data_IF_675122195011
#
_entry.id   IF_675122195011
#
_cell.length_a   1.000
_cell.length_b   1.000
_cell.length_c   1.000
_cell.angle_alpha   90.00
_cell.angle_beta   90.00
_cell.angle_gamma   90.00
#
_symmetry.space_group_name_H-M   'P 1'
#
loop_
_entity.id
_entity.type
_entity.pdbx_description
1 polymer ?
#
# COMPACT_ATOMS: atom_id res chain seq x y z
N UNK A 1 -59.00 67.55 25.63
CA UNK A 1 -58.02 67.31 25.98
C UNK A 1 -57.00 66.49 25.01
N UNK A 2 -56.30 67.42 24.46
CA UNK A 2 -54.86 67.60 24.59
C UNK A 2 -54.09 66.81 24.04
N UNK A 3 -53.39 67.00 23.19
CA UNK A 3 -52.56 67.33 22.26
C UNK A 3 -51.19 67.34 22.33
N UNK A 4 -50.85 66.90 21.17
CA UNK A 4 -48.80 67.29 20.41
C UNK A 4 -48.11 66.82 21.28
N UNK A 5 -47.21 66.00 20.76
CA UNK A 5 -45.74 66.52 20.91
C UNK A 5 -44.63 65.95 20.27
N UNK A 6 -43.62 66.24 19.00
CA UNK A 6 -42.55 65.18 18.65
C UNK A 6 -41.56 65.96 19.92
N UNK A 7 -40.48 64.90 19.35
CA UNK A 7 -38.88 65.78 19.95
C UNK A 7 -38.11 64.59 18.80
N UNK A 8 -37.12 65.29 18.80
CA UNK A 8 -35.67 65.09 18.02
C UNK A 8 -34.72 65.12 19.03
N UNK A 9 -33.25 65.41 18.54
CA UNK A 9 -32.13 64.30 18.34
C UNK A 9 -31.17 64.58 20.10
N UNK A 10 -29.84 63.36 20.04
CA UNK A 10 -28.94 63.44 20.90
C UNK A 10 -28.47 62.16 21.86
N UNK A 11 -27.41 61.74 22.17
CA UNK A 11 -26.06 62.09 21.89
C UNK A 11 -25.38 60.60 21.74
N UNK A 12 -24.24 60.50 20.63
CA UNK A 12 -23.25 59.35 21.06
C UNK A 12 -22.03 59.53 22.55
N UNK A 13 -21.93 58.58 22.79
CA UNK A 13 -20.85 58.52 23.64
C UNK A 13 -20.15 57.51 23.20
N UNK A 14 -18.83 57.96 22.84
CA UNK A 14 -17.72 56.64 22.89
C UNK A 14 -17.33 56.36 24.04
N UNK A 15 -16.82 55.14 24.73
CA UNK A 15 -16.34 54.96 25.49
C UNK A 15 -15.14 53.68 24.86
N UNK A 16 -13.65 54.33 24.73
CA UNK A 16 -12.93 53.74 24.85
C UNK A 16 -12.28 52.70 25.78
N UNK A 17 -12.32 51.39 25.21
CA UNK A 17 -11.24 50.35 25.98
C UNK A 17 -10.36 49.99 25.69
N UNK A 18 -9.18 50.28 26.68
CA UNK A 18 -8.24 50.29 26.45
C UNK A 18 -7.52 48.65 26.10
N UNK A 19 -7.23 48.53 25.22
CA UNK A 19 -6.78 46.75 25.22
C UNK A 19 -5.23 46.73 25.88
N UNK A 20 -5.40 46.06 26.65
CA UNK A 20 -3.64 45.68 27.76
C UNK A 20 -3.35 44.32 26.69
N UNK A 21 -2.07 45.02 26.07
CA UNK A 21 -1.28 44.31 24.84
C UNK A 21 -0.41 43.42 25.96
N UNK A 22 -0.83 41.57 25.94
CA UNK A 22 0.08 40.99 26.96
C UNK A 22 0.99 40.77 25.77
N UNK A 23 1.79 40.04 25.58
CA UNK A 23 3.08 39.32 24.56
C UNK A 23 2.36 38.19 24.65
N UNK A 24 2.50 37.94 23.26
CA UNK A 24 2.11 36.43 23.02
C UNK A 24 3.89 35.91 23.04
N UNK A 25 3.75 34.96 23.95
CA UNK A 25 5.25 34.37 23.63
C UNK A 25 4.92 33.57 22.90
N UNK A 26 5.40 33.34 21.70
CA UNK A 26 5.82 32.54 20.78
C UNK A 26 6.55 31.29 20.90
N UNK A 27 5.48 30.31 21.28
CA UNK A 27 5.78 28.77 21.47
C UNK A 27 6.57 27.82 20.42
N UNK A 28 7.80 27.66 20.83
CA UNK A 28 8.60 27.43 19.55
C UNK A 28 8.06 26.35 19.19
N UNK A 29 7.93 26.43 17.82
CA UNK A 29 7.37 25.16 16.60
C UNK A 29 8.50 24.24 16.77
N UNK A 30 8.34 22.73 16.86
CA UNK A 30 8.60 21.82 16.76
C UNK A 30 9.43 21.74 15.58
N UNK A 31 11.48 22.07 15.98
CA UNK A 31 11.47 22.31 14.39
C UNK A 31 12.08 20.89 13.89
N UNK A 32 11.54 20.37 13.38
CA UNK A 32 12.41 19.08 12.24
C UNK A 32 13.72 19.23 12.13
N UNK A 33 14.55 18.66 12.45
CA UNK A 33 15.90 18.99 11.94
C UNK A 33 15.51 19.03 10.05
N UNK A 34 16.16 20.11 9.55
CA UNK A 34 16.71 19.94 8.10
C UNK A 34 17.72 19.23 7.77
N UNK A 35 17.72 18.23 6.83
CA UNK A 35 19.03 17.70 6.42
C UNK A 35 19.42 18.33 5.42
N UNK A 36 20.83 18.28 5.08
CA UNK A 36 21.09 18.99 3.72
C UNK A 36 20.18 18.47 2.79
N UNK A 37 19.91 19.98 1.61
CA UNK A 37 19.19 19.54 0.86
C UNK A 37 19.37 18.11 -0.25
N UNK A 38 20.60 17.69 -0.32
CA UNK A 38 20.62 16.14 -0.70
C UNK A 38 21.89 15.96 -0.15
N UNK A 39 21.49 14.10 0.12
CA UNK A 39 23.08 13.43 0.14
C UNK A 39 23.36 12.37 -1.18
N UNK A 40 24.56 12.39 -1.77
CA UNK A 40 24.63 11.51 -2.16
C UNK A 40 25.63 9.86 -1.74
N UNK A 41 24.94 8.87 -1.95
CA UNK A 41 25.52 7.46 -1.34
C UNK A 41 26.04 7.19 -2.72
N UNK A 42 27.39 6.73 -2.77
CA UNK A 42 28.37 6.79 -4.03
C UNK A 42 28.66 4.65 -3.51
N UNK A 43 28.62 3.78 -4.86
CA UNK A 43 29.01 2.69 -4.78
C UNK A 43 31.09 2.75 -4.27
N UNK A 44 30.97 2.35 -3.15
CA UNK A 44 32.67 2.08 -2.59
C UNK A 44 33.08 3.78 -2.20
N UNK A 45 32.16 4.08 -2.10
CA UNK A 45 32.25 5.44 -1.05
C UNK A 45 31.50 5.03 0.80
N UNK A 46 32.17 6.20 1.28
CA UNK A 46 31.80 6.03 2.61
C UNK A 46 30.17 6.45 3.27
N UNK A 47 29.87 5.54 4.44
CA UNK A 47 28.69 6.02 5.07
C UNK A 47 28.61 7.47 4.78
N UNK A 48 26.97 7.95 4.09
CA UNK A 48 26.39 9.43 4.31
C UNK A 48 25.96 9.51 4.97
N UNK A 49 25.61 10.92 5.83
CA UNK A 49 24.35 10.66 7.14
C UNK A 49 24.22 11.98 7.64
N UNK A 50 23.04 12.70 8.31
CA UNK A 50 23.24 13.52 8.79
C UNK A 50 22.64 13.65 10.61
N UNK A 51 23.14 14.32 11.25
CA UNK A 51 22.40 14.38 12.76
C UNK A 51 21.00 14.52 12.54
N UNK A 52 20.21 13.88 13.91
CA UNK A 52 19.03 14.32 14.28
C UNK A 52 18.87 14.54 15.56
N UNK A 53 17.43 15.42 15.93
CA UNK A 53 17.71 15.48 17.36
C UNK A 53 16.34 14.59 17.50
N UNK A 54 15.99 13.74 18.87
CA UNK A 54 14.48 13.08 18.90
C UNK A 54 14.38 14.13 20.42
N UNK A 55 13.12 14.71 20.20
CA UNK A 55 12.69 15.53 21.32
C UNK A 55 12.20 14.85 22.32
N UNK A 56 11.74 13.54 22.55
CA UNK A 56 11.48 12.70 22.96
C UNK A 56 11.78 11.23 22.61
N UNK A 57 12.20 10.51 23.64
CA UNK A 57 12.17 8.57 23.55
C UNK A 57 11.02 8.54 22.59
N UNK A 58 11.15 7.30 21.98
CA UNK A 58 10.01 6.71 20.90
C UNK A 58 10.50 5.92 19.90
N UNK A 59 9.56 5.34 19.41
CA UNK A 59 9.53 5.02 17.81
C UNK A 59 10.54 6.42 17.35
N UNK A 60 11.32 6.63 16.34
CA UNK A 60 11.53 7.09 15.15
C UNK A 60 11.82 6.59 13.92
N UNK A 61 11.18 7.37 12.96
CA UNK A 61 10.70 7.80 11.45
C UNK A 61 11.85 8.27 10.95
N UNK A 62 12.15 7.78 9.35
CA UNK A 62 12.63 8.77 8.77
C UNK A 62 11.72 9.18 7.12
N UNK A 63 12.02 10.00 6.54
CA UNK A 63 11.51 10.51 5.12
C UNK A 63 12.18 11.46 4.31
N UNK A 64 11.83 10.84 3.29
CA UNK A 64 13.02 11.55 2.39
C UNK A 64 12.73 11.38 0.54
N UNK A 65 13.29 11.58 -0.50
CA UNK A 65 13.24 11.83 -1.94
C UNK A 65 14.40 11.14 -2.20
N UNK A 66 14.09 9.27 -2.96
CA UNK A 66 15.26 9.01 -3.07
C UNK A 66 15.08 8.93 -4.45
N UNK A 67 16.07 8.41 -5.25
CA UNK A 67 16.31 8.12 -6.76
C UNK A 67 18.10 7.34 -7.26
N UNK A 68 18.32 6.46 -7.97
CA UNK A 68 19.07 5.70 -8.40
C UNK A 68 19.42 5.92 -9.74
N UNK A 69 20.25 6.86 -10.52
CA UNK A 69 20.52 7.14 -11.73
C UNK A 69 21.15 5.91 -12.26
N UNK A 70 21.05 5.79 -13.43
CA UNK A 70 21.26 4.21 -13.99
C UNK A 70 20.86 3.19 -13.63
N UNK A 71 19.65 3.17 -13.17
CA UNK A 71 18.29 1.55 -12.46
C UNK A 71 17.42 1.76 -13.13
N UNK A 72 16.67 0.55 -13.02
CA UNK A 72 15.42 0.14 -13.80
C UNK A 72 14.92 -0.45 -13.84
N UNK A 73 13.87 -1.06 -13.00
CA UNK A 73 13.03 -1.95 -12.45
C UNK A 73 12.81 -3.00 -13.34
N UNK A 74 12.51 -2.19 -14.83
CA UNK A 74 11.95 -3.32 -15.40
C UNK A 74 13.60 -3.56 -16.98
N UNK A 75 14.58 -3.63 -16.59
CA UNK A 75 16.37 -3.64 -17.05
C UNK A 75 16.86 -4.66 -16.38
N UNK A 76 16.94 -6.56 -16.82
CA UNK A 76 17.59 -6.95 -16.10
C UNK A 76 19.32 -6.59 -15.54
N UNK A 77 19.70 -7.03 -14.68
CA UNK A 77 20.72 -6.45 -14.44
C UNK A 77 21.15 -5.03 -13.72
N UNK A 78 19.89 -4.07 -13.90
CA UNK A 78 19.92 -3.09 -13.61
C UNK A 78 18.69 -2.73 -12.69
N UNK A 79 18.23 -3.67 -11.86
CA UNK A 79 17.15 -3.47 -10.95
C UNK A 79 17.19 -2.28 -10.38
N UNK A 80 17.40 -2.49 -9.17
CA UNK A 80 17.50 -1.52 -8.03
C UNK A 80 19.38 -1.25 -7.39
N UNK A 81 19.02 0.12 -6.56
CA UNK A 81 20.47 0.30 -5.76
C UNK A 81 20.02 -0.39 -4.55
N UNK A 82 20.72 -0.92 -3.76
CA UNK A 82 20.14 -0.84 -1.96
C UNK A 82 21.21 -0.06 -1.39
N UNK A 83 20.83 0.53 -0.52
CA UNK A 83 21.23 1.54 1.05
C UNK A 83 20.81 0.75 2.44
N UNK A 84 21.77 0.02 2.75
CA UNK A 84 21.96 0.22 4.35
C UNK A 84 21.84 1.34 5.16
N UNK A 85 20.39 1.54 5.94
CA UNK A 85 20.40 2.54 6.78
C UNK A 85 20.48 1.78 8.19
N UNK A 86 21.43 3.08 8.88
CA UNK A 86 21.68 2.69 10.56
C UNK A 86 21.38 4.29 11.49
N UNK A 87 20.90 4.14 12.45
CA UNK A 87 21.16 4.73 13.60
C UNK A 87 22.21 4.49 14.49
N UNK A 88 22.88 5.59 14.74
CA UNK A 88 24.01 5.52 15.89
C UNK A 88 25.49 4.34 15.47
N UNK A 89 25.44 4.07 14.14
CA UNK A 89 26.01 2.83 13.69
C UNK A 89 25.40 1.30 13.84
N UNK A 90 24.29 1.20 14.17
CA UNK A 90 23.52 0.31 14.39
C UNK A 90 22.36 0.24 13.13
N UNK A 91 22.70 -1.25 12.18
CA UNK A 91 21.83 -1.34 10.81
C UNK A 91 20.49 -1.15 11.44
N UNK A 92 19.72 -0.70 10.72
CA UNK A 92 17.89 -1.20 10.95
C UNK A 92 17.47 -1.54 9.84
N UNK A 93 17.80 -0.96 8.78
CA UNK A 93 16.51 -1.63 7.42
C UNK A 93 17.70 -1.52 6.58
N UNK A 94 17.05 -2.07 4.93
CA UNK A 94 17.85 -1.81 3.68
C UNK A 94 17.16 -1.44 3.21
N UNK A 95 17.26 -0.08 2.57
CA UNK A 95 16.62 0.44 0.73
C UNK A 95 16.55 0.28 -0.31
N UNK A 96 15.40 -0.62 -1.33
CA UNK A 96 15.68 -0.71 -2.17
C UNK A 96 15.18 0.22 -3.05
N UNK A 97 16.04 0.73 -4.02
CA UNK A 97 15.62 1.87 -4.81
C UNK A 97 15.49 1.51 -6.36
N UNK A 98 14.43 0.98 -6.55
CA UNK A 98 14.03 0.58 -8.23
C UNK A 98 14.10 1.29 -9.34
N UNK A 99 14.13 2.96 -8.62
CA UNK A 99 14.39 3.54 -9.83
C UNK A 99 15.13 4.97 -9.97
N UNK A 100 15.08 5.48 -11.22
CA UNK A 100 16.23 6.94 -11.56
C UNK A 100 15.17 8.33 -11.34
N UNK A 101 13.98 7.49 -11.28
CA UNK A 101 12.99 8.38 -10.92
C UNK A 101 12.88 8.85 -9.19
N UNK A 102 13.03 10.39 -9.15
CA UNK A 102 12.62 10.34 -7.78
C UNK A 102 11.37 10.29 -6.87
N UNK A 103 11.53 9.31 -6.16
CA UNK A 103 10.15 9.01 -5.16
C UNK A 103 10.31 9.51 -3.44
N UNK A 104 9.16 9.58 -2.92
CA UNK A 104 9.06 10.06 -2.02
C UNK A 104 9.07 8.38 -0.78
N UNK A 105 9.55 8.58 0.00
CA UNK A 105 9.63 7.31 1.02
C UNK A 105 9.75 7.58 2.70
N UNK A 106 9.44 6.62 2.99
CA UNK A 106 9.67 6.65 4.60
C UNK A 106 10.09 5.22 4.84
N UNK A 107 10.61 5.04 6.30
CA UNK A 107 11.29 3.86 6.86
C UNK A 107 11.65 3.93 8.14
N UNK A 108 10.73 3.07 9.19
CA UNK A 108 10.90 3.40 10.41
C UNK A 108 12.39 2.65 10.91
N UNK A 109 12.91 3.50 11.85
CA UNK A 109 14.42 3.54 12.24
C UNK A 109 14.48 2.39 13.97
N UNK A 110 13.45 2.34 14.20
CA UNK A 110 12.94 1.95 15.95
C UNK A 110 13.31 2.64 16.49
N UNK A 111 13.47 2.37 17.95
CA UNK A 111 13.40 2.60 19.66
C UNK A 111 14.93 3.76 20.20
N UNK A 112 14.80 5.33 19.78
CA UNK A 112 15.79 6.24 20.48
C UNK A 112 15.11 6.76 21.47
N UNK A 113 16.16 6.91 22.39
CA UNK A 113 16.35 7.85 23.46
C UNK A 113 16.09 9.66 23.40
N UNK A 114 15.28 10.07 23.87
CA UNK A 114 15.79 11.61 23.61
C UNK A 114 17.50 12.21 23.92
N UNK A 115 17.13 13.17 22.79
CA UNK A 115 18.77 13.86 22.32
C UNK A 115 19.27 13.27 21.05
N UNK A 116 20.42 13.77 21.05
CA UNK A 116 20.71 13.39 19.54
C UNK A 116 21.24 12.11 19.07
N UNK A 117 21.26 11.80 17.79
CA UNK A 117 21.18 10.56 17.12
C UNK A 117 21.69 11.15 15.81
N UNK A 118 22.89 10.06 15.23
CA UNK A 118 22.81 10.21 13.74
C UNK A 118 22.32 9.08 12.64
N UNK A 119 21.57 9.44 11.89
CA UNK A 119 21.18 8.58 10.52
C UNK A 119 22.30 8.56 9.48
N UNK A 120 22.48 7.13 8.77
CA UNK A 120 23.34 7.17 7.89
C UNK A 120 22.99 6.49 7.19
N UNK A 121 23.36 6.41 5.77
CA UNK A 121 23.01 5.58 4.98
C UNK A 121 24.49 5.30 3.98
N UNK A 122 24.25 4.05 3.57
CA UNK A 122 25.82 3.05 2.92
C UNK A 122 25.28 2.50 1.78
N UNK A 123 26.19 2.71 1.02
CA UNK A 123 25.60 1.89 -0.74
C UNK A 123 26.42 0.55 -0.27
N UNK A 124 25.45 -0.98 -0.41
CA UNK A 124 25.25 -2.19 -0.37
C UNK A 124 25.40 -2.78 -1.55
N UNK A 125 26.69 -2.57 -1.69
CA UNK A 125 27.32 -3.23 -3.28
C UNK A 125 26.80 -4.41 -3.23
N UNK A 126 26.70 -5.57 -2.60
CA UNK A 126 26.53 -7.02 -3.11
C UNK A 126 25.08 -7.23 -3.15
N UNK A 127 24.20 -6.19 -3.15
CA UNK A 127 22.81 -6.04 -3.04
C UNK A 127 22.48 -5.32 -4.31
N UNK A 128 22.80 -4.13 -4.72
CA UNK A 128 23.03 -3.40 -5.81
C UNK A 128 23.42 -3.97 -7.33
N UNK A 129 22.38 -3.83 -8.21
CA UNK A 129 22.81 -4.02 -9.62
C UNK A 129 23.84 -3.72 -10.32
N UNK A 130 24.38 -4.12 -10.87
CA UNK A 130 25.89 -2.99 -11.50
C UNK A 130 25.69 -1.72 -12.32
N UNK A 131 24.79 -1.64 -12.68
CA UNK A 131 24.75 -0.95 -13.08
C UNK A 131 24.11 0.58 -12.07
N UNK A 132 23.63 0.20 -11.00
CA UNK A 132 23.46 1.39 -9.81
C UNK A 132 25.04 1.70 -9.13
N UNK A 133 25.40 2.99 -9.20
CA UNK A 133 26.44 3.56 -9.13
C UNK A 133 26.35 4.70 -7.95
N UNK A 134 25.21 5.35 -7.82
CA UNK A 134 24.69 5.59 -6.45
C UNK A 134 23.13 6.02 -6.72
N UNK A 135 22.90 6.43 -5.18
CA UNK A 135 21.58 7.14 -4.74
C UNK A 135 21.68 8.52 -4.07
N UNK A 136 20.47 8.82 -4.53
CA UNK A 136 20.71 10.11 -4.46
C UNK A 136 19.23 10.71 -3.04
N UNK A 137 19.50 10.79 -2.12
CA UNK A 137 18.57 11.02 -1.01
C UNK A 137 18.19 12.65 -0.60
N UNK A 138 17.31 12.84 -0.94
CA UNK A 138 17.00 14.35 -1.36
C UNK A 138 16.08 14.72 0.40
N UNK A 139 16.24 15.80 0.73
CA UNK A 139 15.40 16.69 1.97
C UNK A 139 15.68 15.62 2.95
N UNK A 140 15.97 14.26 3.27
CA UNK A 140 15.81 13.33 4.45
C UNK A 140 16.00 14.18 6.15
N UNK A 141 14.66 13.82 6.64
CA UNK A 141 14.48 14.19 7.66
C UNK A 141 14.21 12.99 8.72
N UNK A 142 14.70 12.98 9.79
CA UNK A 142 14.28 11.76 10.94
C UNK A 142 13.98 12.58 12.27
N UNK A 143 13.23 11.56 13.12
CA UNK A 143 12.23 12.55 14.00
C UNK A 143 10.99 11.18 15.12
N UNK A 144 11.12 11.29 16.21
CA UNK A 144 10.41 10.26 16.78
C UNK A 144 8.60 11.38 16.79
N UNK A 145 8.08 10.73 15.59
CA UNK A 145 6.20 11.37 15.68
C UNK A 145 5.99 10.58 16.93
N UNK A 146 4.55 12.24 17.01
CA UNK A 146 3.81 12.11 18.01
C UNK A 146 2.65 11.05 18.13
N UNK A 147 1.92 10.97 17.07
CA UNK A 147 1.13 9.98 16.67
C UNK A 147 1.52 8.62 16.27
N UNK A 148 0.60 7.61 16.41
CA UNK A 148 1.20 5.99 16.13
C UNK A 148 2.12 5.65 16.56
N UNK A 149 2.39 6.17 17.94
CA UNK A 149 3.75 5.24 18.74
C UNK A 149 3.72 4.15 19.20
N UNK A 150 2.71 3.21 19.53
CA UNK A 150 2.18 2.20 19.78
C UNK A 150 2.01 1.32 18.39
N UNK A 151 1.72 2.06 17.33
CA UNK A 151 1.74 1.02 16.38
C UNK A 151 3.09 0.51 15.59
N UNK A 152 4.25 1.70 15.72
CA UNK A 152 5.18 1.96 15.60
C UNK A 152 6.15 1.19 16.43
N UNK A 153 6.10 0.98 17.60
CA UNK A 153 6.61 0.04 18.81
C UNK A 153 6.19 -1.58 18.51
N UNK A 154 5.39 -1.62 17.91
CA UNK A 154 5.29 -3.39 17.98
C UNK A 154 4.77 -3.52 16.35
N UNK A 155 5.40 -2.44 15.37
CA UNK A 155 5.47 -2.71 13.85
C UNK A 155 6.61 -4.64 13.67
N UNK A 156 6.52 -4.88 12.70
CA UNK A 156 7.29 -6.22 12.61
C UNK A 156 9.16 -5.57 11.83
N UNK A 157 9.89 -6.31 12.04
CA UNK A 157 11.04 -5.99 11.11
C UNK A 157 10.39 -7.31 10.43
N UNK A 158 10.87 -6.88 8.88
CA UNK A 158 10.61 -7.96 7.83
C UNK A 158 11.69 -8.64 7.49
N UNK A 159 12.82 -9.95 7.53
CA UNK A 159 13.87 -10.52 6.92
C UNK A 159 13.57 -10.61 5.78
N UNK A 160 14.74 -10.56 4.49
CA UNK A 160 13.99 -11.01 3.35
C UNK A 160 14.37 -12.24 3.29
N UNK A 161 13.65 -12.74 2.07
CA UNK A 161 13.90 -14.08 1.24
C UNK A 161 15.19 -14.95 1.61
N UNK A 162 15.63 -15.81 2.09
CA UNK A 162 16.73 -16.38 1.48
C UNK A 162 16.58 -18.19 1.04
N UNK A 163 15.38 -18.02 0.04
CA UNK A 163 15.10 -18.96 -0.69
C UNK A 163 15.73 -20.06 -1.79
N UNK A 164 16.42 -21.10 -1.31
CA UNK A 164 17.42 -21.91 -1.94
C UNK A 164 16.75 -21.82 -3.67
N UNK A 165 15.79 -22.66 -3.87
CA UNK A 165 15.29 -22.77 -4.88
C UNK A 165 15.32 -21.11 -6.03
N UNK A 166 15.46 -19.85 -5.55
CA UNK A 166 15.62 -18.61 -6.55
C UNK A 166 16.68 -18.39 -6.42
N UNK A 167 17.55 -19.01 -6.02
CA UNK A 167 19.27 -18.96 -6.40
C UNK A 167 20.05 -17.51 -6.14
N UNK A 168 19.45 -16.44 -5.31
CA UNK A 168 19.99 -15.34 -4.53
C UNK A 168 20.02 -14.98 -3.41
N UNK A 169 20.95 -14.76 -2.38
CA UNK A 169 20.76 -14.01 -1.12
C UNK A 169 20.50 -12.74 -1.29
N UNK A 170 20.10 -11.87 -2.03
CA UNK A 170 19.14 -10.47 -1.89
C UNK A 170 18.45 -10.32 -3.01
N UNK A 171 17.36 -11.42 -2.50
CA UNK A 171 15.99 -12.10 -4.11
C UNK A 171 15.12 -10.78 -4.16
N UNK A 172 15.17 -10.20 -2.54
CA UNK A 172 14.44 -8.77 -2.83
C UNK A 172 14.99 -7.82 -3.06
N UNK A 173 15.77 -7.59 -3.63
CA UNK A 173 16.60 -6.39 -4.57
C UNK A 173 16.27 -6.48 -5.88
N UNK A 174 15.79 -7.44 -6.64
CA UNK A 174 15.51 -8.03 -7.87
C UNK A 174 14.23 -8.29 -8.02
N UNK A 175 13.21 -8.67 -6.75
CA UNK A 175 11.38 -9.08 -7.16
C UNK A 175 11.65 -9.78 -5.73
N UNK A 176 9.88 -9.56 -5.56
CA UNK A 176 9.27 -9.36 -4.64
C UNK A 176 9.71 -8.07 -3.53
N UNK A 177 10.41 -7.28 -3.33
CA UNK A 177 11.18 -6.55 -2.78
C UNK A 177 9.29 -5.60 -1.97
N UNK A 178 9.65 -6.00 -0.41
CA UNK A 178 8.76 -5.40 0.71
C UNK A 178 8.78 -3.91 0.15
N UNK A 179 7.55 -3.03 -0.46
CA UNK A 179 7.44 -1.54 -0.81
C UNK A 179 6.78 -0.33 0.30
N UNK A 180 5.78 -0.80 0.79
CA UNK A 180 5.34 -0.41 2.02
C UNK A 180 4.77 -1.53 3.22
N UNK A 181 4.53 -0.67 4.28
CA UNK A 181 3.74 -1.50 5.30
C UNK A 181 2.55 -0.54 5.96
N UNK A 182 1.43 -0.88 6.06
CA UNK A 182 0.64 -0.08 6.78
C UNK A 182 0.34 -0.93 8.17
N UNK A 183 -0.23 -0.30 9.51
CA UNK A 183 -1.38 -1.03 10.42
C UNK A 183 -2.73 -0.78 10.20
N UNK A 184 -3.65 -1.50 10.96
CA UNK A 184 -5.00 -1.51 11.59
C UNK A 184 -5.39 -1.76 12.82
N UNK A 185 -6.01 -1.18 13.38
CA UNK A 185 -6.67 -1.43 14.57
C UNK A 185 -7.84 -2.54 14.78
N UNK A 186 -7.73 -3.29 15.43
CA UNK A 186 -8.98 -3.98 15.67
C UNK A 186 -9.60 -3.87 16.69
N UNK A 187 -10.64 -4.57 17.32
CA UNK A 187 -11.89 -4.35 18.00
C UNK A 187 -10.73 -5.70 19.14
N UNK A 188 -10.33 -5.89 20.45
CA UNK A 188 -9.97 -6.66 21.45
C UNK A 188 -11.34 -7.20 22.11
N UNK A 189 -10.88 -8.60 22.18
CA UNK A 189 -12.44 -8.86 23.22
C UNK A 189 -12.55 -8.11 25.06
N UNK A 190 -11.43 -7.80 25.44
CA UNK A 190 -10.90 -7.30 26.67
C UNK A 190 -11.66 -5.74 26.65
N UNK A 191 -12.05 -4.86 26.84
CA UNK A 191 -12.60 -3.72 27.29
C UNK A 191 -11.08 -2.81 27.57
N UNK A 192 -10.76 -1.78 26.67
CA UNK A 192 -10.11 -0.77 26.70
C UNK A 192 -7.90 -1.52 25.90
N UNK A 193 -8.48 -2.93 25.20
CA UNK A 193 -7.26 -3.60 24.69
C UNK A 193 -7.93 -3.49 23.14
N UNK A 194 -6.63 -3.80 22.08
CA UNK A 194 -6.82 -3.56 20.51
C UNK A 194 -6.08 -4.45 20.38
N UNK A 195 -6.21 -5.35 19.13
CA UNK A 195 -5.32 -5.96 18.37
C UNK A 195 -4.76 -5.19 17.10
N UNK A 196 -3.19 -4.89 16.95
CA UNK A 196 -2.48 -4.12 15.70
C UNK A 196 -2.33 -5.57 14.93
N UNK A 197 -3.16 -5.20 13.48
CA UNK A 197 -2.55 -5.98 12.40
C UNK A 197 -1.66 -4.91 11.39
N UNK A 198 -0.65 -6.09 11.30
CA UNK A 198 0.26 -5.31 10.10
C UNK A 198 0.07 -6.10 9.16
N UNK A 199 0.38 -4.99 7.85
CA UNK A 199 0.29 -5.74 6.74
C UNK A 199 1.48 -5.37 5.46
N UNK A 200 2.17 -5.72 4.25
CA UNK A 200 2.84 -5.66 3.70
C UNK A 200 2.59 -5.72 1.94
N UNK A 201 3.20 -4.60 1.16
CA UNK A 201 2.87 -4.39 -0.09
C UNK A 201 4.36 -5.36 -0.78
N UNK A 202 4.16 -6.12 -1.43
CA UNK A 202 6.20 -6.66 -2.15
C UNK A 202 5.69 -5.97 -3.56
N UNK A 203 6.64 -6.38 -4.59
CA UNK A 203 6.36 -5.69 -5.87
C UNK A 203 6.08 -6.53 -6.58
N UNK A 204 6.20 -8.10 -6.45
CA UNK A 204 5.24 -9.49 -7.15
C UNK A 204 4.66 -10.25 -6.20
N UNK A 205 3.97 -11.33 -7.10
CA UNK A 205 3.21 -12.54 -6.33
C UNK A 205 4.36 -13.88 -7.28
N UNK A 206 5.32 -14.14 -6.47
CA UNK A 206 5.99 -15.11 -7.08
C UNK A 206 5.49 -16.56 -7.38
N UNK A 207 4.46 -16.58 -6.82
CA UNK A 207 3.68 -18.35 -6.66
C UNK A 207 2.56 -17.86 -6.11
N UNK A 208 1.85 -19.13 -6.30
CA UNK A 208 0.09 -18.75 -5.43
C UNK A 208 -0.61 -18.57 -6.76
N UNK A 209 -0.96 -17.86 -6.67
CA UNK A 209 -1.79 -17.01 -7.64
C UNK A 209 -1.06 -16.93 -9.59
N UNK A 210 -2.00 -17.43 -10.42
CA UNK A 210 -1.12 -16.96 -11.53
C UNK A 210 -1.39 -15.71 -11.95
N UNK A 211 -0.70 -14.96 -12.87
CA UNK A 211 -0.62 -13.19 -13.06
C UNK A 211 -1.90 -13.06 -13.65
N UNK A 212 -2.85 -13.74 -14.45
CA UNK A 212 -4.18 -13.64 -15.25
C UNK A 212 -4.63 -13.40 -13.80
N UNK A 213 -5.46 -14.25 -12.99
CA UNK A 213 -5.98 -14.27 -12.16
C UNK A 213 -5.84 -12.96 -11.00
N UNK A 214 -4.51 -12.84 -10.87
CA UNK A 214 -4.12 -11.84 -10.20
C UNK A 214 -4.50 -10.37 -10.47
N UNK A 215 -4.49 -10.15 -11.63
CA UNK A 215 -5.61 -8.95 -12.35
C UNK A 215 -6.37 -9.06 -12.23
N UNK A 216 -7.12 -9.93 -12.76
CA UNK A 216 -8.54 -10.37 -12.41
C UNK A 216 -9.38 -10.32 -10.71
N UNK A 217 -8.74 -10.66 -9.88
CA UNK A 217 -9.43 -10.92 -8.60
C UNK A 217 -8.27 -9.62 -7.71
N UNK A 218 -7.61 -9.08 -8.04
CA UNK A 218 -6.86 -8.21 -6.90
C UNK A 218 -6.86 -6.67 -7.46
N UNK A 219 -6.58 -7.06 -9.30
CA UNK A 219 -6.31 -5.44 -9.82
C UNK A 219 -4.90 -5.59 -10.05
N UNK A 220 -3.67 -5.96 -9.34
CA UNK A 220 -2.65 -5.72 -9.34
C UNK A 220 -1.89 -6.91 -9.28
N UNK A 221 -0.19 -6.93 -9.67
CA UNK A 221 0.54 -8.13 -9.75
C UNK A 221 1.60 -8.43 -8.68
N UNK A 222 1.58 -7.14 -7.76
CA UNK A 222 2.03 -6.74 -6.80
C UNK A 222 1.29 -8.35 -5.76
N UNK A 223 2.09 -8.60 -4.39
CA UNK A 223 1.34 -9.29 -3.40
C UNK A 223 1.28 -7.98 -2.01
N UNK A 224 -0.02 -8.41 -1.54
CA UNK A 224 -0.11 -7.79 -0.59
C UNK A 224 -0.94 -9.06 0.42
N UNK A 225 -0.21 -8.59 2.00
CA UNK A 225 -0.45 -9.66 2.98
C UNK A 225 -0.42 -8.71 4.24
N UNK A 226 -1.13 -9.71 5.14
CA UNK A 226 -1.23 -9.21 6.69
C UNK A 226 0.06 -9.93 7.35
N UNK A 227 0.91 -9.72 7.93
CA UNK A 227 2.18 -10.63 8.38
C UNK A 227 2.42 -10.52 9.75
N UNK A 228 2.07 -9.60 10.51
CA UNK A 228 1.51 -9.66 12.04
C UNK A 228 0.38 -9.23 12.46
N UNK A 229 0.02 -10.32 13.83
CA UNK A 229 -1.24 -9.15 14.70
C UNK A 229 -0.67 -9.51 16.26
N UNK A 230 -0.87 -8.61 17.52
CA UNK A 230 -0.44 -8.60 18.55
C UNK A 230 -1.92 -7.79 19.39
N UNK A 231 -2.37 -8.25 20.79
CA UNK A 231 -2.90 -7.06 21.26
C UNK A 231 -2.25 -6.68 22.25
N UNK A 232 -2.73 -5.30 22.14
CA UNK A 232 -2.20 -4.57 23.18
C UNK A 232 -3.09 -3.92 24.02
N UNK A 233 -2.45 -3.80 25.03
CA UNK A 233 -3.45 -2.90 26.84
C UNK A 233 -3.81 -1.43 26.13
N UNK A 234 -4.59 -1.17 27.28
CA UNK A 234 -5.16 0.43 27.29
C UNK A 234 -3.75 1.40 27.06
N UNK A 235 -2.39 1.20 27.99
CA UNK A 235 -1.28 1.18 27.90
C UNK A 235 -0.32 1.53 26.77
N UNK A 236 -0.48 0.42 26.26
CA UNK A 236 -0.04 0.22 24.79
C UNK A 236 1.32 -0.88 24.62
N UNK A 237 0.79 -1.51 26.22
CA UNK A 237 2.28 -2.74 26.36
C UNK A 237 1.35 -4.31 25.33
N UNK A 238 2.32 -5.01 24.99
CA UNK A 238 2.39 -6.05 24.11
C UNK A 238 1.33 -7.10 25.34
N UNK A 239 0.10 -7.61 24.75
CA UNK A 239 -0.51 -9.33 25.70
C UNK A 239 0.25 -9.81 25.52
N UNK A 240 1.46 -10.44 26.50
CA UNK A 240 1.92 -11.64 25.79
C UNK A 240 0.85 -13.31 25.57
N UNK A 241 1.69 -13.54 24.74
CA UNK A 241 1.03 -14.64 23.95
C UNK A 241 -0.09 -14.69 22.76
N UNK A 242 -0.14 -13.13 22.82
CA UNK A 242 -0.86 -12.96 21.73
C UNK A 242 -0.77 -12.42 20.21
N UNK A 243 0.91 -12.41 20.18
CA UNK A 243 1.22 -12.30 18.71
C UNK A 243 0.85 -13.80 18.00
N UNK A 244 0.51 -13.44 16.51
CA UNK A 244 0.32 -14.51 15.47
C UNK A 244 1.20 -13.70 14.34
N UNK A 245 1.17 -14.94 13.50
CA UNK A 245 1.42 -13.99 12.25
C UNK A 245 0.89 -15.30 11.07
N UNK A 246 1.14 -15.06 9.32
CA UNK A 246 0.43 -15.50 8.72
C UNK A 246 1.63 -16.79 8.46
N UNK A 247 1.21 -17.59 8.65
CA UNK A 247 2.45 -18.90 8.02
C UNK A 247 2.33 -19.60 6.96
N UNK A 248 3.07 -20.41 6.17
CA UNK A 248 2.79 -20.83 5.05
C UNK A 248 1.23 -21.80 4.69
N UNK A 249 0.81 -21.45 3.54
CA UNK A 249 -0.36 -21.81 3.27
C UNK A 249 -1.44 -20.85 3.58
N UNK A 250 -1.27 -19.64 4.47
CA UNK A 250 -1.92 -18.51 4.72
C UNK A 250 -2.86 -19.18 6.62
N UNK A 251 -1.73 -19.76 6.82
CA UNK A 251 -2.39 -20.73 8.42
C UNK A 251 -1.66 -18.91 9.25
N UNK A 252 -2.72 -19.14 10.33
CA UNK A 252 -2.91 -18.10 11.79
C UNK A 252 -1.84 -19.22 12.48
N UNK A 253 -0.52 -18.26 12.99
CA UNK A 253 0.71 -19.53 13.75
C UNK A 253 0.39 -18.37 14.90
N UNK A 254 0.80 -18.50 16.15
CA UNK A 254 1.29 -18.41 17.57
C UNK A 254 2.81 -17.68 17.03
N UNK A 255 2.99 -16.69 17.35
CA UNK A 255 4.05 -15.97 17.06
C UNK A 255 5.38 -16.88 18.07
N UNK A 256 6.13 -17.88 17.93
CA UNK A 256 7.10 -18.22 19.28
C UNK A 256 8.59 -17.38 18.98
N UNK A 257 9.38 -16.80 17.57
CA UNK A 257 10.35 -15.86 17.47
C UNK A 257 10.68 -14.98 18.01
N UNK A 258 11.83 -14.09 17.68
CA UNK A 258 12.61 -13.48 18.63
C UNK A 258 12.08 -11.63 17.90
N UNK A 259 12.20 -11.15 19.29
CA UNK A 259 12.32 -9.54 19.51
C UNK A 259 13.32 -8.84 18.92
N UNK A 260 13.33 -8.05 18.23
CA UNK A 260 14.33 -6.88 18.71
C UNK A 260 13.79 -5.73 19.66
N UNK A 261 13.78 -5.14 20.26
CA UNK A 261 13.06 -4.53 21.19
C UNK A 261 11.38 -5.19 21.26
N UNK A 262 10.77 -4.64 21.30
CA UNK A 262 8.90 -5.05 20.60
C UNK A 262 9.12 -5.40 19.60
N UNK A 263 9.94 -5.00 18.69
CA UNK A 263 9.75 -5.54 17.31
C UNK A 263 9.54 -6.92 17.08
N UNK A 264 8.83 -7.69 16.39
CA UNK A 264 9.04 -8.91 16.02
C UNK A 264 9.94 -8.83 14.81
N UNK A 265 10.87 -10.24 15.06
CA UNK A 265 11.45 -10.58 13.46
C UNK A 265 11.05 -11.71 12.51
N UNK A 266 9.88 -11.39 11.59
CA UNK A 266 9.79 -12.37 10.76
C UNK A 266 10.37 -12.69 9.59
N UNK A 267 10.90 -13.47 9.19
CA UNK A 267 11.24 -13.66 7.79
C UNK A 267 10.07 -14.41 6.35
N UNK A 268 10.10 -13.02 5.43
CA UNK A 268 9.64 -13.65 4.37
C UNK A 268 10.22 -15.23 3.80
N UNK A 269 9.33 -16.56 3.91
CA UNK A 269 9.67 -17.87 3.80
C UNK A 269 8.86 -18.72 2.79
N UNK A 270 7.95 -17.65 2.21
CA UNK A 270 7.67 -18.51 0.34
C UNK A 270 7.57 -17.77 -0.24
N UNK A 271 7.27 -18.61 -1.55
CA UNK A 271 7.32 -17.51 -2.68
C UNK A 271 6.45 -16.90 -2.45
N UNK A 272 5.20 -17.08 -2.13
CA UNK A 272 3.99 -16.34 -1.88
C UNK A 272 4.35 -15.41 -0.69
N UNK A 273 5.04 -15.12 -0.62
CA UNK A 273 5.38 -13.75 0.81
C UNK A 273 4.66 -14.46 2.32
N UNK A 274 4.41 -15.59 2.16
CA UNK A 274 3.38 -15.73 3.84
C UNK A 274 5.41 -15.92 4.65
N UNK A 275 4.47 -15.41 6.08
CA UNK A 275 5.84 -15.10 7.03
C UNK A 275 6.22 -16.53 7.69
N UNK A 276 7.73 -16.76 8.34
CA UNK A 276 8.31 -17.46 9.42
C UNK A 276 8.79 -17.05 10.79
N UNK A 277 8.57 -17.28 11.37
CA UNK A 277 8.98 -16.64 12.78
C UNK A 277 10.29 -16.91 13.68
N UNK A 278 11.11 -17.68 12.39
CA UNK A 278 12.40 -18.19 12.41
C UNK A 278 13.50 -17.62 11.35
N UNK A 279 14.35 -16.82 11.69
CA UNK A 279 15.20 -15.84 10.69
C UNK A 279 16.21 -16.87 10.45
N UNK A 280 16.76 -17.07 9.44
CA UNK A 280 17.76 -17.60 8.64
C UNK A 280 18.74 -16.90 9.10
N UNK A 281 20.20 -17.66 9.91
CA UNK A 281 21.53 -16.45 10.15
C UNK A 281 21.89 -16.29 8.85
N UNK A 282 22.46 -14.73 9.08
CA UNK A 282 22.88 -13.83 8.09
C UNK A 282 21.75 -13.74 6.94
N UNK A 283 20.88 -13.86 6.92
CA UNK A 283 19.84 -13.07 6.08
C UNK A 283 20.46 -11.63 5.35
N UNK A 284 20.20 -11.60 4.33
CA UNK A 284 21.07 -10.67 3.61
C UNK A 284 20.77 -8.89 3.24
N UNK A 285 19.44 -9.09 3.84
CA UNK A 285 18.28 -7.81 3.93
C UNK A 285 17.37 -7.85 5.00
N UNK A 286 17.10 -6.80 5.64
CA UNK A 286 16.23 -6.56 6.24
C UNK A 286 15.23 -5.53 6.25
N UNK A 287 13.97 -5.23 6.62
CA UNK A 287 12.63 -4.08 6.24
C UNK A 287 12.28 -3.84 7.26
N UNK A 288 12.57 -2.25 7.51
CA UNK A 288 11.84 -2.03 8.85
C UNK A 288 10.93 -1.17 8.21
N UNK A 289 9.73 -1.02 7.48
CA UNK A 289 8.87 -0.21 6.25
C UNK A 289 8.41 1.07 7.59
N UNK A 290 8.07 2.10 7.82
CA UNK A 290 7.16 2.76 8.04
C UNK A 290 5.65 1.79 8.23
N UNK A 291 5.30 2.13 9.29
CA UNK A 291 3.80 1.36 9.07
C UNK A 291 3.03 2.36 9.49
N UNK A 292 2.71 3.75 9.80
CA UNK A 292 1.98 4.54 10.23
C UNK A 292 1.33 4.69 9.60
N UNK A 293 0.93 4.45 8.38
CA UNK A 293 -0.09 4.66 7.37
C UNK A 293 -0.64 3.81 7.60
N UNK A 294 -2.72 3.84 7.43
CA UNK A 294 -3.26 3.01 7.62
C UNK A 294 -4.19 3.17 6.30
N UNK A 295 -5.13 1.79 6.62
CA UNK A 295 -6.24 1.69 5.80
C UNK A 295 -8.04 2.32 5.51
N UNK A 296 -8.07 3.05 4.84
CA UNK A 296 -10.02 3.17 5.15
C UNK A 296 -10.71 1.75 5.49
N UNK A 297 -11.24 1.62 6.23
CA UNK A 297 -12.42 0.25 6.71
C UNK A 297 -13.18 0.16 5.11
N UNK A 298 -13.60 0.88 4.56
CA UNK A 298 -14.95 1.44 3.49
C UNK A 298 -13.88 1.05 1.83
N UNK A 299 -12.51 1.12 2.23
CA UNK A 299 -11.88 0.66 0.60
C UNK A 299 -11.12 -0.38 0.39
N UNK A 300 -10.88 -0.93 -0.54
CA UNK A 300 -9.92 -1.94 -1.10
C UNK A 300 -8.43 -2.13 -0.45
N UNK A 301 -7.79 -2.99 -0.34
CA UNK A 301 -6.56 -2.92 0.48
C UNK A 301 -5.27 -1.94 -0.65
N UNK A 302 -5.50 -2.18 -2.06
CA UNK A 302 -5.13 -1.50 -3.05
C UNK A 302 -4.85 0.15 -2.93
N UNK A 303 -5.57 0.76 -2.15
CA UNK A 303 -5.77 2.04 -1.95
C UNK A 303 -4.36 2.38 -1.11
N UNK A 304 -3.42 1.66 -0.48
CA UNK A 304 -2.33 2.33 -0.06
C UNK A 304 -1.67 2.24 -1.04
N UNK A 305 -1.85 1.46 -2.35
CA UNK A 305 -0.88 2.06 -3.52
C UNK A 305 -0.96 3.16 -4.14
N UNK A 306 -2.90 3.31 -4.32
CA UNK A 306 -3.15 4.68 -4.92
C UNK A 306 -2.34 5.99 -4.18
N UNK A 307 -2.40 5.52 -2.47
CA UNK A 307 -1.72 6.90 -2.05
C UNK A 307 0.17 6.97 -2.45
N UNK A 308 0.48 6.16 -2.33
CA UNK A 308 1.88 6.05 -2.79
C UNK A 308 2.05 5.46 -4.71
N UNK A 309 1.73 6.22 -5.45
CA UNK A 309 1.92 5.94 -6.91
C UNK A 309 2.58 5.06 -7.76
N UNK A 310 4.28 5.45 -7.17
CA UNK A 310 5.40 4.79 -7.41
C UNK A 310 4.97 3.37 -7.20
N UNK A 311 4.39 2.99 -6.39
CA UNK A 311 4.86 1.11 -6.38
C UNK A 311 4.09 0.73 -7.64
N UNK A 312 2.65 1.39 -8.68
CA UNK A 312 2.70 0.87 -9.98
C UNK A 312 3.41 0.78 -10.58
N UNK A 313 4.68 2.05 -11.22
CA UNK A 313 6.27 1.31 -11.79
C UNK A 313 6.40 0.21 -11.69
N UNK A 314 6.96 -0.07 -10.42
CA UNK A 314 7.88 -1.24 -9.79
C UNK A 314 6.70 -2.52 -10.30
N UNK A 315 5.12 -2.54 -9.97
CA UNK A 315 4.64 -3.85 -10.36
C UNK A 315 4.68 -4.00 -11.69
N UNK A 316 4.51 -2.81 -12.88
CA UNK A 316 4.20 -3.03 -14.01
C UNK A 316 5.70 -3.57 -14.67
N UNK A 317 6.57 -2.72 -14.36
CA UNK A 317 8.00 -3.08 -14.81
C UNK A 317 8.47 -4.27 -14.65
N UNK A 318 7.99 -5.11 -13.38
CA UNK A 318 8.63 -6.28 -12.54
C UNK A 318 8.36 -7.29 -13.89
N UNK A 319 7.13 -7.43 -14.60
CA UNK A 319 6.10 -8.19 -15.32
C UNK A 319 7.24 -8.11 -17.10
N UNK A 320 7.29 -6.96 -17.35
CA UNK A 320 8.30 -6.77 -18.09
C UNK A 320 8.78 -7.06 -18.56
N UNK A 321 10.11 -6.40 -16.78
CA UNK A 321 11.46 -7.81 -16.89
C UNK A 321 11.29 -9.10 -16.80
N UNK A 322 10.49 -9.75 -16.49
CA UNK A 322 9.96 -11.37 -16.14
C UNK A 322 9.21 -11.95 -17.48
N UNK A 323 8.97 -11.01 -18.52
CA UNK A 323 8.56 -11.52 -19.79
C UNK A 323 7.24 -12.06 -19.60
N UNK A 324 6.57 -11.64 -18.64
CA UNK A 324 5.34 -12.33 -18.13
C UNK A 324 4.06 -11.26 -18.96
N UNK A 325 4.43 -10.07 -19.91
CA UNK A 325 3.72 -9.67 -20.58
C UNK A 325 3.48 -10.20 -22.42
N UNK A 326 2.49 -10.01 -22.52
CA UNK A 326 2.19 -10.32 -23.65
C UNK A 326 1.99 -9.16 -24.56
N UNK A 327 2.68 -9.45 -26.05
CA UNK A 327 2.96 -8.55 -26.58
C UNK A 327 2.75 -9.14 -28.11
N UNK A 328 1.62 -8.27 -29.40
CA UNK A 328 0.62 -6.79 -28.83
C UNK A 328 -0.35 -7.59 -27.68
N UNK A 329 -0.57 -6.77 -26.58
CA UNK A 329 -1.76 -6.70 -25.49
C UNK A 329 -2.98 -7.11 -26.52
N UNK A 330 -3.74 -8.19 -26.09
CA UNK A 330 -5.13 -8.64 -26.53
C UNK A 330 -6.26 -9.40 -25.67
N UNK A 331 -6.89 -8.16 -25.34
CA UNK A 331 -8.48 -8.50 -24.09
C UNK A 331 -9.17 -10.07 -24.27
N UNK A 332 -8.93 -10.15 -26.06
CA UNK A 332 -9.76 -11.48 -26.03
C UNK A 332 -8.63 -12.95 -25.51
N UNK A 333 -7.54 -12.65 -25.42
CA UNK A 333 -6.94 -14.00 -24.46
C UNK A 333 -6.98 -13.66 -22.91
N UNK A 334 -6.78 -14.39 -21.97
CA UNK A 334 -6.53 -14.50 -20.23
C UNK A 334 -4.94 -14.25 -20.04
N UNK A 335 -3.62 -13.77 -20.98
CA UNK A 335 -2.58 -13.40 -20.88
C UNK A 335 -2.51 -12.27 -20.40
N UNK A 336 -1.55 -11.89 -19.57
CA UNK A 336 -1.53 -9.89 -18.82
C UNK A 336 -0.85 -9.59 -20.35
N UNK A 337 -1.88 -8.56 -20.87
CA UNK A 337 -1.34 -7.47 -21.67
C UNK A 337 -0.40 -6.29 -20.58
N UNK A 338 0.22 -5.10 -21.45
CA UNK A 338 0.79 -3.95 -21.23
C UNK A 338 -0.14 -3.53 -20.17
N UNK A 339 -0.27 -3.09 -18.71
CA UNK A 339 -1.32 -3.06 -17.78
C UNK A 339 -1.47 -1.62 -18.00
N UNK A 340 -1.53 -0.96 -18.97
CA UNK A 340 -1.62 0.50 -19.27
C UNK A 340 -3.08 0.38 -20.23
N UNK A 341 -3.07 -0.79 -20.77
CA UNK A 341 -4.12 -1.18 -21.73
C UNK A 341 -5.86 -1.74 -20.21
N UNK A 342 -5.27 -1.47 -19.30
CA UNK A 342 -6.33 -1.89 -17.90
C UNK A 342 -6.90 -1.09 -17.67
N UNK A 343 -8.50 -1.15 -17.49
CA UNK A 343 -9.20 -0.08 -16.56
C UNK A 343 -8.89 -0.93 -15.53
N UNK A 344 -8.23 -0.25 -14.47
CA UNK A 344 -7.80 -0.60 -13.14
C UNK A 344 -9.21 -0.29 -11.86
N UNK A 345 -10.05 -1.09 -11.14
CA UNK A 345 -11.48 -0.59 -10.73
C UNK A 345 -11.50 -1.14 -9.30
N UNK A 346 -12.12 -0.47 -8.12
CA UNK A 346 -12.64 -0.95 -7.18
C UNK A 346 -14.04 -0.70 -6.80
N UNK A 347 -14.66 -1.74 -6.47
CA UNK A 347 -16.08 -1.79 -6.37
C UNK A 347 -16.44 -2.41 -4.84
N UNK A 348 -17.59 -2.06 -4.27
CA UNK A 348 -18.45 -2.75 -3.27
C UNK A 348 -19.55 -3.72 -3.34
N UNK A 349 -19.17 -5.24 -3.04
CA UNK A 349 -20.99 -5.83 -2.98
C UNK A 349 -21.02 -6.29 -1.48
N UNK A 350 -21.95 -6.78 -1.76
CA UNK A 350 -22.46 -8.20 -0.82
C UNK A 350 -23.20 -9.46 -1.30
N UNK A 351 -23.27 -9.92 -0.51
CA UNK A 351 -23.84 -11.66 -0.94
C UNK A 351 -25.26 -12.06 -0.39
N UNK A 352 -25.90 -12.43 -0.90
CA UNK A 352 -27.11 -12.15 0.07
C UNK A 352 -27.27 -13.88 0.56
N UNK A 353 -28.45 -14.49 0.95
CA UNK A 353 -29.07 -16.03 1.34
C UNK A 353 -28.94 -16.60 0.26
N UNK A 354 -28.24 -17.82 0.39
CA UNK A 354 -28.43 -18.89 -0.42
C UNK A 354 -29.58 -19.35 -0.82
N UNK A 355 -29.87 -19.68 -1.80
CA UNK A 355 -31.49 -20.27 -2.10
C UNK A 355 -31.32 -21.98 -2.52
N UNK A 356 -30.45 -22.30 -2.70
CA UNK A 356 -30.28 -23.65 -2.95
C UNK A 356 -28.77 -24.47 -2.33
N UNK A 357 -28.27 -25.32 -2.79
CA UNK A 357 -26.73 -26.08 -2.99
C UNK A 357 -26.15 -25.35 -3.91
N UNK A 358 -24.65 -25.41 -3.33
CA UNK A 358 -23.67 -24.74 -4.46
C UNK A 358 -22.57 -24.25 -3.96
N UNK A 359 -21.45 -23.55 -4.20
CA UNK A 359 -20.92 -22.46 -3.96
C UNK A 359 -21.47 -20.88 -4.08
N UNK A 360 -20.61 -20.05 -3.32
CA UNK A 360 -21.29 -19.31 -3.84
C UNK A 360 -20.61 -17.93 -4.43
N UNK A 361 -21.60 -17.39 -5.18
CA UNK A 361 -21.54 -16.75 -6.65
C UNK A 361 -20.27 -15.82 -6.20
N UNK A 362 -19.48 -15.45 -7.63
CA UNK A 362 -18.54 -14.04 -7.36
C UNK A 362 -19.24 -12.56 -8.76
N UNK A 363 -18.83 -11.83 -8.56
CA UNK A 363 -19.12 -10.80 -9.37
C UNK A 363 -17.83 -10.28 -10.10
N UNK A 364 -18.21 -10.54 -11.41
CA UNK A 364 -16.60 -9.54 -12.03
C UNK A 364 -17.43 -8.04 -13.24
N UNK A 365 -16.20 -7.68 -12.71
CA UNK A 365 -16.82 -6.68 -13.84
C UNK A 365 -16.40 -6.19 -15.30
N UNK A 366 -17.64 -5.62 -15.86
CA UNK A 366 -17.69 -5.74 -17.25
C UNK A 366 -17.51 -3.98 -17.92
N UNK A 367 -16.83 -4.33 -19.21
CA UNK A 367 -16.88 -2.96 -19.56
C UNK A 367 -17.28 -3.13 -21.47
N UNK A 368 -18.20 -2.15 -21.52
CA UNK A 368 -18.38 -1.92 -23.18
C UNK A 368 -17.85 -0.37 -23.68
N UNK A 369 -17.22 -0.41 -24.57
CA UNK A 369 -16.78 0.86 -25.52
C UNK A 369 -17.59 1.34 -26.31
N UNK A 370 -17.66 2.63 -26.57
CA UNK A 370 -18.68 3.45 -27.32
C UNK A 370 -18.19 2.90 -29.04
N UNK A 371 -17.42 2.79 -29.04
CA UNK A 371 -16.86 2.14 -30.74
C UNK A 371 -17.00 1.09 -30.73
N UNK A 372 -17.35 -0.30 -29.98
CA UNK A 372 -17.62 -1.61 -29.76
C UNK A 372 -18.35 -2.19 -28.90
N UNK A 373 -19.72 -1.75 -29.30
CA UNK A 373 -20.97 -1.89 -28.30
C UNK A 373 -21.22 -3.38 -27.65
N UNK A 374 -20.94 -4.02 -29.21
CA UNK A 374 -21.26 -5.98 -29.33
C UNK A 374 -19.97 -6.25 -28.25
N UNK A 375 -19.23 -5.86 -27.54
CA UNK A 375 -17.83 -6.69 -26.94
C UNK A 375 -17.91 -6.43 -25.32
N UNK A 376 -18.63 -7.23 -24.72
CA UNK A 376 -18.19 -6.59 -22.94
C UNK A 376 -17.03 -7.58 -22.79
N UNK A 377 -15.92 -6.66 -22.76
CA UNK A 377 -14.65 -6.98 -22.30
C UNK A 377 -14.82 -7.20 -20.27
N UNK A 378 -14.26 -8.83 -19.79
CA UNK A 378 -14.56 -8.94 -18.81
C UNK A 378 -13.37 -8.76 -17.98
N UNK A 379 -13.64 -8.66 -17.06
CA UNK A 379 -12.33 -8.50 -15.52
C UNK A 379 -11.56 -9.87 -15.27
N UNK A 380 -12.60 -11.17 -15.72
CA UNK A 380 -12.45 -12.62 -15.56
C UNK A 380 -11.93 -13.11 -16.40
N UNK A 381 -12.25 -12.31 -18.14
CA UNK A 381 -11.60 -12.77 -18.95
C UNK A 381 -12.92 -14.21 -19.21
N UNK A 382 -14.12 -14.26 -18.68
CA UNK A 382 -14.81 -15.29 -18.66
C UNK A 382 -14.43 -16.86 -17.86
N UNK A 383 -13.41 -16.72 -17.00
CA UNK A 383 -13.37 -17.66 -16.25
C UNK A 383 -13.80 -17.13 -14.71
N UNK A 384 -15.34 -18.27 -14.60
CA UNK A 384 -16.14 -18.05 -13.39
C UNK A 384 -14.78 -17.53 -12.08
N UNK A 385 -13.71 -18.73 -11.75
CA UNK A 385 -13.18 -18.75 -10.64
C UNK A 385 -12.31 -17.12 -10.15
N UNK A 386 -12.43 -16.54 -11.42
CA UNK A 386 -11.64 -15.36 -11.16
C UNK A 386 -12.25 -14.47 -10.92
N UNK A 387 -13.24 -14.99 -11.01
CA UNK A 387 -14.57 -13.35 -10.39
C UNK A 387 -14.26 -13.33 -8.88
N UNK A 388 -15.07 -12.07 -7.75
CA UNK A 388 -14.65 -11.46 -6.96
C UNK A 388 -15.62 -12.19 -5.81
N UNK A 389 -15.28 -13.32 -5.11
CA UNK A 389 -15.96 -13.53 -4.10
C UNK A 389 -17.08 -12.86 -2.80
N UNK A 390 -15.46 -11.93 -2.43
CA UNK A 390 -15.31 -11.68 -0.72
C UNK A 390 -16.68 -10.16 -0.70
N UNK A 391 -16.86 -9.92 0.30
CA UNK A 391 -17.96 -9.23 0.93
C UNK A 391 -17.11 -7.74 1.26
N UNK A 392 -16.18 -7.86 0.87
CA UNK A 392 -15.47 -6.20 1.20
C UNK A 392 -14.70 -5.81 0.00
N UNK A 393 -14.48 -4.28 0.26
CA UNK A 393 -14.22 -3.60 -1.11
C UNK A 393 -13.39 -4.43 -2.05
N UNK A 394 -13.18 -4.60 -3.07
CA UNK A 394 -12.43 -5.13 -3.25
C UNK A 394 -11.32 -4.37 -5.34
N UNK A 395 -10.64 -4.43 -5.46
CA UNK A 395 -9.95 -4.13 -6.58
C UNK A 395 -9.80 -5.24 -7.59
N UNK A 396 -10.23 -4.46 -8.91
CA UNK A 396 -9.96 -5.37 -10.22
C UNK A 396 -9.31 -4.93 -11.38
N UNK A 397 -9.49 -5.11 -12.62
CA UNK A 397 -9.17 -4.75 -13.52
C UNK A 397 -9.67 -5.34 -14.59
N UNK A 398 -9.99 -4.91 -15.70
CA UNK A 398 -10.44 -5.07 -17.50
C UNK A 398 -9.77 -4.95 -18.13
N UNK A 399 -9.25 -5.85 -18.83
CA UNK A 399 -8.19 -5.14 -19.93
C UNK A 399 -8.99 -4.72 -21.57
N UNK A 400 -8.51 -3.84 -21.96
CA UNK A 400 -9.08 -3.36 -23.10
C UNK A 400 -8.59 -2.95 -24.14
N UNK A 401 -8.80 -2.83 -25.42
CA UNK A 401 -8.21 -2.32 -26.72
C UNK A 401 -7.14 -1.29 -26.39
N UNK A 402 -5.77 -1.49 -26.76
CA UNK A 402 -4.84 -0.32 -26.57
C UNK A 402 -5.48 0.78 -27.02
N UNK A 403 -5.16 1.96 -26.37
CA UNK A 403 -5.01 3.51 -26.29
C UNK A 403 -6.89 3.49 -26.13
N UNK A 404 -7.68 2.54 -25.14
CA UNK A 404 -8.92 3.04 -24.63
C UNK A 404 -8.88 3.93 -22.90
N UNK A 405 -9.84 4.47 -23.01
CA UNK A 405 -9.58 6.39 -22.56
C UNK A 405 -11.01 5.62 -21.36
N UNK A 406 -11.43 6.83 -20.35
CA UNK A 406 -12.28 6.33 -19.21
C UNK A 406 -13.72 7.33 -21.00
N UNK A 407 -13.06 8.14 -21.42
CA UNK A 407 -14.12 8.91 -22.13
C UNK A 407 -14.92 7.75 -23.31
N UNK A 408 -13.95 6.99 -23.52
CA UNK A 408 -14.26 5.21 -24.68
C UNK A 408 -15.20 4.40 -24.07
N UNK A 409 -15.98 4.56 -22.93
CA UNK A 409 -16.29 4.04 -22.18
C UNK A 409 -18.09 3.98 -22.24
N UNK A 410 -18.95 3.23 -22.38
CA UNK A 410 -20.07 3.19 -22.92
C UNK A 410 -21.16 2.65 -21.77
N UNK A 411 -20.28 1.80 -21.04
CA UNK A 411 -21.11 1.30 -19.51
C UNK A 411 -20.23 0.36 -18.54
N UNK A 412 -20.31 0.59 -17.50
CA UNK A 412 -19.53 -0.58 -16.85
C UNK A 412 -20.83 -1.01 -16.06
N UNK A 413 -20.58 -2.31 -16.05
CA UNK A 413 -21.26 -3.36 -15.66
C UNK A 413 -20.84 -4.50 -14.68
N UNK A 414 -21.83 -5.01 -13.72
CA UNK A 414 -21.06 -6.12 -12.90
C UNK A 414 -22.31 -7.43 -13.37
N UNK A 415 -21.91 -8.80 -13.57
CA UNK A 415 -21.80 -9.90 -13.92
C UNK A 415 -21.62 -10.67 -13.10
N UNK A 416 -22.86 -11.35 -12.58
CA UNK A 416 -22.96 -12.31 -11.15
C UNK A 416 -22.36 -13.93 -11.53
N UNK A 417 -21.32 -14.26 -11.07
CA UNK A 417 -20.33 -15.65 -12.05
C UNK A 417 -20.60 -16.92 -10.97
N UNK A 418 -21.43 -17.63 -11.54
CA UNK A 418 -21.10 -19.32 -10.78
C UNK A 418 -19.88 -19.61 -10.36
N UNK A 419 -19.47 -19.66 -9.33
CA UNK A 419 -18.12 -20.23 -8.84
C UNK A 419 -17.97 -21.84 -8.61
N UNK A 420 -16.99 -22.73 -8.74
CA UNK A 420 -16.78 -23.62 -7.46
C UNK A 420 -17.51 -24.91 -8.18
N UNK A 421 -18.42 -25.49 -6.57
CA UNK A 421 -18.91 -26.61 -7.53
C UNK A 421 -19.96 -26.54 -7.36
N UNK A 422 -20.82 -25.85 -8.10
CA UNK A 422 -22.10 -25.06 -8.52
C UNK A 422 -22.44 -23.87 -8.08
N UNK A 423 -24.36 -23.58 -8.01
CA UNK A 423 -24.35 -22.61 -7.90
C UNK A 423 -25.36 -22.40 -6.45
N UNK A 424 -25.24 -21.71 -5.41
CA UNK A 424 -26.46 -21.73 -4.12
C UNK A 424 -27.34 -20.38 -4.60
N UNK A 425 -27.12 -20.28 -6.02
CA UNK A 425 -28.17 -19.49 -6.16
C UNK A 425 -28.50 -18.13 -5.32
N UNK A 426 -27.67 -17.65 -4.30
CA UNK A 426 -27.31 -16.18 -3.51
C UNK A 426 -27.02 -15.05 -4.64
N UNK A 427 -28.44 -13.77 -3.97
CA UNK A 427 -27.97 -12.88 -5.00
C UNK A 427 -26.69 -11.82 -4.39
N UNK A 428 -26.16 -11.18 -5.80
CA UNK A 428 -25.16 -10.12 -5.01
C UNK A 428 -25.88 -8.90 -5.36
N UNK A 429 -25.57 -8.25 -4.68
CA UNK A 429 -25.47 -7.44 -4.47
C UNK A 429 -24.90 -5.92 -4.40
N UNK A 430 -24.30 -4.73 -5.44
CA UNK A 430 -23.13 -4.25 -6.02
C UNK A 430 -23.63 -2.41 -5.36
N UNK A 431 -23.03 -2.00 -4.52
CA UNK A 431 -23.35 -0.87 -4.07
C UNK A 431 -22.44 0.20 -4.42
N UNK A 432 -21.45 0.21 -4.74
CA UNK A 432 -20.20 1.15 -4.93
C UNK A 432 -19.43 1.11 -5.89
N UNK A 433 -18.47 1.91 -6.81
CA UNK A 433 -17.62 2.15 -7.70
C UNK A 433 -17.16 3.27 -7.23
N UNK A 434 -15.45 2.72 -5.90
CA UNK A 434 -14.80 3.68 -5.51
C UNK A 434 -14.46 4.45 -6.34
N UNK A 435 -13.37 3.69 -7.61
CA UNK A 435 -12.24 4.42 -8.52
C UNK A 435 -12.68 3.43 -9.81
N UNK A 436 -12.17 4.57 -10.59
CA UNK A 436 -11.95 3.70 -12.15
C UNK A 436 -10.71 4.25 -12.51
N UNK A 437 -9.57 4.02 -13.24
CA UNK A 437 -8.68 4.87 -13.69
C UNK A 437 -7.61 3.62 -14.48
N UNK A 438 -7.22 4.78 -15.51
CA UNK A 438 -5.80 3.81 -16.23
C UNK A 438 -4.44 4.34 -16.12
N UNK A 439 -3.37 3.29 -16.05
CA UNK A 439 -2.02 4.11 -16.26
C UNK A 439 -1.94 4.97 -17.25
N UNK A 440 -0.63 5.84 -16.78
CA UNK A 440 0.05 6.45 -17.98
C UNK A 440 1.24 5.89 -18.40
N UNK A 441 1.62 6.43 -19.39
CA UNK A 441 2.75 6.57 -20.04
C UNK A 441 3.89 5.73 -19.32
N UNK A 442 4.11 6.31 -18.21
CA UNK A 442 5.16 5.91 -17.17
C UNK A 442 4.92 5.34 -16.44
N UNK A 443 3.73 4.06 -16.19
CA UNK A 443 2.84 3.50 -15.28
C UNK A 443 2.21 4.12 -14.11
N UNK A 444 2.34 5.68 -14.15
CA UNK A 444 1.59 6.09 -12.21
C UNK A 444 0.04 6.25 -12.99
N UNK A 445 -0.85 6.11 -12.10
CA UNK A 445 -2.63 6.28 -11.69
C UNK A 445 -2.97 7.44 -12.42
N UNK A 446 -3.47 8.03 -13.67
CA UNK A 446 -4.36 8.65 -14.08
C UNK A 446 -5.38 9.03 -12.44
N UNK A 447 -5.73 10.63 -13.03
CA UNK A 447 -7.04 10.83 -12.19
C UNK A 447 -8.38 9.84 -12.37
N UNK A 448 -9.29 9.27 -10.96
CA UNK A 448 -10.35 8.37 -11.37
C UNK A 448 -11.14 9.15 -12.43
N UNK A 449 -11.81 8.64 -13.38
CA UNK A 449 -12.62 9.32 -13.67
C UNK A 449 -13.96 8.60 -13.91
N UNK A 450 -14.50 7.39 -12.95
CA UNK A 450 -15.41 6.57 -12.87
C UNK A 450 -15.70 6.26 -11.21
N UNK A 451 -16.66 6.69 -10.46
CA UNK A 451 -17.36 6.54 -9.27
C UNK A 451 -18.69 6.69 -9.78
N UNK A 452 -19.06 5.46 -8.56
CA UNK A 452 -20.86 5.40 -8.57
C UNK A 452 -21.13 4.79 -7.66
N UNK A 453 -22.36 5.38 -6.92
CA UNK A 453 -23.10 4.80 -5.58
C UNK A 453 -24.79 4.58 -5.73
N UNK A 454 -25.05 3.12 -5.62
CA UNK A 454 -26.41 3.03 -5.51
C UNK A 454 -26.49 1.74 -5.20
N UNK A 455 -27.46 0.60 -5.15
CA UNK A 455 -27.62 -0.94 -5.14
C UNK A 455 -28.23 -1.45 -6.28
N UNK A 456 -27.48 -2.15 -6.47
CA UNK A 456 -27.83 -3.63 -7.87
C UNK A 456 -28.33 -4.73 -7.55
N UNK A 457 -28.97 -5.07 -7.52
CA UNK A 457 -28.80 -6.81 -7.76
C UNK A 457 -29.35 -7.69 -8.45
N UNK A 458 -28.04 -8.60 -8.67
CA UNK A 458 -27.70 -9.67 -9.61
C UNK A 458 -27.92 -11.04 -8.93
N UNK A 459 -28.92 -11.93 -9.58
CA UNK A 459 -29.79 -13.32 -9.12
C UNK A 459 -29.36 -14.03 -10.41
N UNK A 460 -29.43 -15.29 -10.32
CA UNK A 460 -29.16 -16.35 -11.54
C UNK A 460 -30.74 -16.10 -12.36
N UNK A 461 -31.64 -15.15 -12.59
CA UNK A 461 -32.44 -14.98 -13.98
C UNK A 461 -32.09 -13.44 -14.25
N UNK A 462 -31.04 -12.63 -13.74
CA UNK A 462 -30.50 -11.83 -13.90
C UNK A 462 -29.18 -10.95 -13.31
N UNK A 463 -28.61 -11.62 -14.33
CA UNK A 463 -27.22 -12.15 -13.55
C UNK A 463 -26.23 -10.91 -13.59
N UNK A 464 -27.07 -9.68 -15.02
CA UNK A 464 -25.96 -8.66 -15.13
C UNK A 464 -26.45 -7.22 -15.18
N UNK A 465 -25.97 -6.40 -15.02
CA UNK A 465 -26.85 -5.09 -14.79
C UNK A 465 -25.63 -3.50 -14.87
N UNK A 466 -26.07 -3.08 -15.73
CA UNK A 466 -24.70 -1.81 -15.68
C UNK A 466 -24.75 -1.08 -14.63
N UNK A 467 -23.95 -0.63 -13.82
CA UNK A 467 -23.66 0.33 -12.74
C UNK A 467 -23.42 1.84 -13.03
N UNK A 468 -22.70 1.84 -14.07
CA UNK A 468 -22.17 3.23 -13.98
C UNK A 468 -22.34 3.50 -16.03
N UNK A 469 -22.44 4.91 -16.65
CA UNK A 469 -22.77 5.28 -17.88
C UNK A 469 -21.66 6.98 -17.56
N UNK A 470 -21.24 7.35 -18.36
CA UNK A 470 -20.82 8.76 -19.07
C UNK A 470 -21.71 9.76 -18.77
#
# INVERSE_FOLDING_TARGET
>A
MSSIMKPSPGAVILAAAGALAVPLAATPASAAAHGPESIVVRRGGPARGLPFVASRSGEAVATFTVAAPGVSWARRGAEAAVVAVAVDGRHVTDLVVPSAEPTARSVALGSVRRGEHRLTFAFASAGSAAAARRVTVRRPRAGTPRADQVALRHAPIVVGRTLPQLGDAYQNARTDTPLLAWHEELPATKPGHRVLEYSVVWSNEDGGTDTPALMARWGRTTDIEWVYRVEVDADGRRVPGTGVYQAPNHQTLAFAGRYEGDHPLLQTCTVNNNMCDTVTPDAKLRFFLDSTPTRPADRAREVVMDRSPWTYPVMAQEMVRENKIENPADPATPQVGDQRTYLFLEFKKKTGAPTGIGSIPGVSIGVRLKRDPGTLYRSDHSTPSWSIERDLPAATTVELPAGAKVADIASVEAVRQPMGAGDNGAPATVTSINRGFFLDAGYLPQASGIAWKGSVTLTPASPSAVLWKP
#
